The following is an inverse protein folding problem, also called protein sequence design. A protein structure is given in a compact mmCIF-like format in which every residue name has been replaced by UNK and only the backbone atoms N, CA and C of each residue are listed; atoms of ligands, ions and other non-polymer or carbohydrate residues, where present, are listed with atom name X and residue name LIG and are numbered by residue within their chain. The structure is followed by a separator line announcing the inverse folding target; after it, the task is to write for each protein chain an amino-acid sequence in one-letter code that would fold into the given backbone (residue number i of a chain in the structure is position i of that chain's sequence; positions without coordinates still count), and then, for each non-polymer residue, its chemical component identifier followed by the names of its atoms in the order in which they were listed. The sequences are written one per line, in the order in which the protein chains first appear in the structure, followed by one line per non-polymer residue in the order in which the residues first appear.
data_IF_465903728620
#
_entry.id   IF_465903728620
#
_cell.length_a   1.000
_cell.length_b   1.000
_cell.length_c   1.000
_cell.angle_alpha   90.00
_cell.angle_beta   90.00
_cell.angle_gamma   90.00
#
_symmetry.space_group_name_H-M   'P 1'
#
loop_
_entity.id
_entity.type
_entity.pdbx_description
1 polymer ?
#
# COMPACT_ATOMS: atom_id res chain seq x y z
N UNK A 1 50.50 -37.53 -2.17
CA UNK A 1 49.12 -36.88 -2.51
C UNK A 1 48.07 -37.61 -1.90
N UNK A 2 47.34 -37.31 -0.86
CA UNK A 2 46.22 -37.69 -0.44
C UNK A 2 45.08 -38.02 -1.30
N UNK A 3 44.06 -39.12 -0.53
CA UNK A 3 43.07 -39.40 -1.78
C UNK A 3 41.74 -38.06 -1.78
N UNK A 4 41.23 -37.91 -2.92
CA UNK A 4 39.80 -37.27 -3.02
C UNK A 4 38.89 -37.83 -1.87
N UNK A 5 37.48 -36.97 -1.30
CA UNK A 5 36.48 -37.47 -0.91
C UNK A 5 35.72 -37.69 -1.18
N UNK A 6 34.86 -38.82 -1.08
CA UNK A 6 33.52 -39.23 -1.80
C UNK A 6 32.78 -38.10 -2.33
N UNK A 7 32.54 -38.28 -3.27
CA UNK A 7 30.74 -37.61 -3.94
C UNK A 7 29.37 -38.49 -3.85
N UNK A 8 28.99 -38.41 -2.25
CA UNK A 8 27.68 -38.59 -2.14
C UNK A 8 26.59 -38.48 -3.35
N UNK A 9 27.04 -39.40 -4.23
CA UNK A 9 25.77 -39.49 -4.94
C UNK A 9 24.35 -39.44 -4.07
N UNK A 10 23.43 -38.27 -4.27
CA UNK A 10 22.06 -38.87 -4.23
C UNK A 10 21.63 -39.43 -5.06
N UNK A 11 21.11 -40.74 -4.24
CA UNK A 11 20.31 -41.69 -5.57
C UNK A 11 19.04 -41.37 -5.45
N UNK A 12 18.58 -40.41 -6.43
CA UNK A 12 17.43 -40.07 -6.57
C UNK A 12 16.70 -41.91 -6.94
N UNK A 13 15.79 -42.01 -5.88
CA UNK A 13 15.18 -43.45 -5.71
C UNK A 13 14.11 -42.96 -6.97
N UNK A 14 14.01 -43.50 -8.35
CA UNK A 14 12.97 -43.97 -9.23
C UNK A 14 13.38 -44.25 -10.07
N UNK A 15 13.80 -45.91 -9.30
CA UNK A 15 13.06 -47.35 -9.72
C UNK A 15 11.35 -47.37 -9.94
N UNK A 16 11.46 -46.71 -11.22
CA UNK A 16 9.96 -46.91 -11.74
C UNK A 16 10.02 -48.34 -12.00
N UNK A 17 9.80 -49.74 -11.05
CA UNK A 17 8.96 -50.81 -11.23
C UNK A 17 8.10 -50.49 -12.65
N UNK A 18 8.22 -51.30 -13.80
CA UNK A 18 7.30 -51.24 -14.80
C UNK A 18 6.03 -51.96 -14.68
N UNK A 19 5.21 -51.40 -13.82
CA UNK A 19 3.84 -52.26 -13.90
C UNK A 19 3.24 -51.69 -14.80
N UNK A 20 2.79 -52.54 -15.84
CA UNK A 20 1.97 -52.05 -16.84
C UNK A 20 0.21 -51.32 -15.95
N UNK A 21 0.78 -50.41 -15.68
CA UNK A 21 -0.12 -49.24 -15.33
C UNK A 21 -0.89 -48.72 -16.69
N UNK A 22 -2.71 -49.22 -16.48
CA UNK A 22 -3.30 -49.04 -17.51
C UNK A 22 -3.66 -46.94 -17.93
N UNK A 23 -4.18 -46.89 -18.76
CA UNK A 23 -3.79 -45.36 -19.50
C UNK A 23 -4.92 -44.79 -18.30
N UNK A 24 -5.97 -45.27 -17.26
CA UNK A 24 -6.94 -45.13 -16.26
C UNK A 24 -6.13 -44.86 -15.03
N UNK A 25 -4.97 -45.44 -14.66
CA UNK A 25 -4.04 -45.36 -13.73
C UNK A 25 -3.14 -43.99 -13.55
N UNK A 26 -2.44 -43.60 -14.66
CA UNK A 26 -2.06 -42.06 -14.88
C UNK A 26 -2.85 -41.63 -14.87
N UNK A 27 -3.71 -41.19 -15.32
CA UNK A 27 -4.89 -40.16 -15.55
C UNK A 27 -5.40 -39.89 -14.22
N UNK A 28 -5.52 -40.84 -13.24
CA UNK A 28 -5.95 -40.72 -11.88
C UNK A 28 -4.79 -40.30 -11.08
N UNK A 29 -3.45 -40.32 -11.05
CA UNK A 29 -2.68 -40.15 -10.52
C UNK A 29 -2.36 -38.24 -10.79
N UNK A 30 -2.50 -37.97 -12.29
CA UNK A 30 -2.23 -36.93 -12.58
C UNK A 30 -3.78 -36.07 -11.74
N UNK A 31 -4.84 -36.25 -12.21
CA UNK A 31 -6.15 -35.66 -10.80
C UNK A 31 -5.62 -35.56 -9.76
N UNK A 32 -4.65 -36.14 -8.97
CA UNK A 32 -4.67 -36.35 -7.92
C UNK A 32 -3.31 -35.11 -7.46
N UNK A 33 -2.71 -35.28 -8.44
CA UNK A 33 -1.29 -34.11 -8.36
C UNK A 33 -1.67 -33.05 -8.91
N UNK A 34 -2.85 -33.04 -9.61
CA UNK A 34 -3.34 -31.09 -10.26
C UNK A 34 -4.33 -31.16 -9.08
N UNK A 35 -5.09 -31.65 -8.47
CA UNK A 35 -6.02 -31.05 -7.09
C UNK A 35 -5.06 -30.87 -5.89
N UNK A 36 -3.56 -31.32 -5.59
CA UNK A 36 -3.13 -30.49 -4.97
C UNK A 36 -2.61 -29.84 -5.03
N UNK A 37 -2.02 -29.82 -6.36
CA UNK A 37 -1.57 -28.20 -6.97
C UNK A 37 -2.11 -26.90 -6.37
N UNK A 38 -3.67 -27.26 -7.18
CA UNK A 38 -4.45 -26.23 -7.16
C UNK A 38 -5.32 -25.78 -5.60
N UNK A 39 -4.77 -26.93 -4.67
CA UNK A 39 -5.47 -26.47 -3.44
C UNK A 39 -3.59 -25.58 -2.57
N UNK A 40 -2.82 -26.28 -2.90
CA UNK A 40 -1.45 -25.01 -2.61
C UNK A 40 -1.46 -23.67 -3.15
N UNK A 41 -2.14 -23.70 -4.79
CA UNK A 41 -2.65 -22.64 -4.98
C UNK A 41 -3.51 -21.45 -4.53
N UNK A 42 -4.41 -21.85 -3.82
CA UNK A 42 -5.30 -21.75 -3.09
C UNK A 42 -4.96 -21.06 -1.60
N UNK A 43 -4.38 -21.80 -1.15
CA UNK A 43 -3.60 -21.51 0.04
C UNK A 43 -2.51 -20.04 0.09
N UNK A 44 -1.86 -20.31 -1.11
CA UNK A 44 -0.64 -19.11 -0.87
C UNK A 44 -0.68 -18.21 -1.94
N UNK A 45 -1.85 -18.44 -2.77
CA UNK A 45 -2.34 -17.40 -3.72
C UNK A 45 -3.47 -16.41 -3.17
N UNK A 46 -2.25 -15.13 -2.41
CA UNK A 46 -3.50 -14.54 -1.73
C UNK A 46 -3.89 -13.35 -3.41
N UNK A 47 -4.67 -12.91 -3.38
CA UNK A 47 -4.98 -12.11 -4.77
C UNK A 47 -5.08 -10.88 -4.06
N UNK A 48 -3.58 -10.14 -4.95
CA UNK A 48 -3.44 -8.78 -4.76
C UNK A 48 -4.40 -8.14 -5.74
N UNK A 49 -5.29 -8.30 -6.07
CA UNK A 49 -6.33 -7.62 -7.26
C UNK A 49 -6.81 -6.25 -6.00
N UNK A 50 -6.45 -5.28 -6.91
CA UNK A 50 -7.02 -3.62 -6.51
C UNK A 50 -8.31 -3.79 -5.37
N UNK A 51 -9.42 -5.14 -5.69
CA UNK A 51 -10.57 -5.09 -5.02
C UNK A 51 -9.99 -5.64 -3.76
N UNK A 52 -8.96 -6.37 -3.88
CA UNK A 52 -8.78 -7.18 -2.41
C UNK A 52 -8.31 -6.31 -0.90
N UNK A 53 -8.28 -4.73 -1.56
CA UNK A 53 -8.02 -4.12 -0.09
C UNK A 53 -9.46 -3.45 0.01
N UNK A 54 -9.40 -3.47 1.15
CA UNK A 54 -10.44 -3.13 2.10
C UNK A 54 -10.90 -2.11 1.54
N UNK A 55 -11.96 -1.20 1.42
CA UNK A 55 -12.62 0.39 1.06
C UNK A 55 -12.36 0.78 1.95
N UNK A 56 -11.33 1.50 2.17
CA UNK A 56 -11.04 2.87 2.85
C UNK A 56 -12.04 3.43 2.88
N UNK A 57 -12.46 3.84 4.75
CA UNK A 57 -13.61 4.82 5.35
C UNK A 57 -13.21 6.22 4.74
N UNK A 58 -14.28 6.86 3.91
CA UNK A 58 -14.08 8.14 3.20
C UNK A 58 -13.39 9.09 4.88
N UNK A 59 -14.25 8.60 5.64
CA UNK A 59 -14.21 9.72 6.92
C UNK A 59 -12.52 9.09 8.16
N UNK A 60 -11.80 8.29 7.38
CA UNK A 60 -10.76 8.20 7.91
C UNK A 60 -9.22 9.00 7.45
N UNK A 61 -9.41 10.17 8.39
CA UNK A 61 -8.31 11.74 7.62
C UNK A 61 -7.05 10.93 7.62
N UNK A 62 -6.68 9.79 8.71
CA UNK A 62 -5.36 9.08 9.03
C UNK A 62 -4.74 8.50 7.81
N UNK A 63 -5.78 7.08 6.68
CA UNK A 63 -5.31 6.74 5.41
C UNK A 63 -5.92 7.78 4.75
N UNK A 64 -5.85 9.01 4.59
CA UNK A 64 -5.86 9.88 3.64
C UNK A 64 -4.38 10.16 3.23
N UNK A 65 -3.97 10.49 1.74
CA UNK A 65 -2.73 10.89 1.96
C UNK A 65 -2.88 11.92 2.12
N UNK A 66 -0.78 12.76 2.23
CA UNK A 66 -0.65 13.69 3.11
C UNK A 66 -0.59 15.30 2.25
N UNK A 67 -0.43 14.48 0.84
CA UNK A 67 -0.80 15.66 -0.25
C UNK A 67 -2.41 16.34 0.05
N UNK A 68 -3.40 14.96 0.17
CA UNK A 68 -4.55 15.56 0.38
C UNK A 68 -5.15 16.34 1.67
N UNK A 69 -4.35 16.21 2.94
CA UNK A 69 -4.39 16.76 3.97
C UNK A 69 -4.01 18.72 3.63
N UNK A 70 -2.93 17.97 3.44
CA UNK A 70 -2.18 19.65 2.60
C UNK A 70 -2.99 20.45 2.27
N UNK A 71 -3.88 19.96 1.01
CA UNK A 71 -4.40 20.81 -0.08
C UNK A 71 -5.54 21.57 0.78
N UNK A 72 -6.14 20.20 1.24
CA UNK A 72 -7.28 20.84 2.41
C UNK A 72 -6.64 21.75 3.18
N UNK A 73 -5.96 21.89 4.26
CA UNK A 73 -5.42 22.74 5.00
C UNK A 73 -5.06 24.33 3.77
N UNK A 74 -4.77 23.97 3.10
CA UNK A 74 -4.31 25.21 2.33
C UNK A 74 -5.53 25.87 1.45
N UNK A 75 -6.94 25.20 1.28
CA UNK A 75 -8.03 25.44 1.00
C UNK A 75 -8.63 26.51 1.93
N UNK A 76 -8.95 25.87 2.90
CA UNK A 76 -9.22 26.50 4.35
C UNK A 76 -8.46 27.27 5.01
N UNK A 77 -7.12 27.30 4.74
CA UNK A 77 -6.50 28.50 5.35
C UNK A 77 -6.32 27.90 6.71
N UNK A 78 -6.28 26.68 7.50
CA UNK A 78 -5.80 26.50 8.60
C UNK A 78 -4.29 26.13 8.89
N UNK A 79 -3.43 26.80 8.46
CA UNK A 79 -1.75 26.98 8.70
C UNK A 79 -1.16 26.25 9.37
N UNK A 80 -1.69 24.85 9.69
CA UNK A 80 -1.07 23.76 10.46
C UNK A 80 0.31 23.70 9.75
N UNK A 81 1.27 23.48 10.49
CA UNK A 81 2.97 23.02 10.21
C UNK A 81 2.84 21.93 9.40
N UNK A 82 3.78 22.03 8.98
CA UNK A 82 4.40 20.59 7.85
C UNK A 82 4.15 19.24 8.24
N UNK A 83 3.57 18.53 7.35
CA UNK A 83 3.48 16.88 7.99
C UNK A 83 4.99 16.45 8.28
N UNK A 84 5.08 15.58 9.33
CA UNK A 84 6.85 14.84 9.58
C UNK A 84 6.80 14.18 8.16
N UNK A 85 8.39 14.01 7.60
CA UNK A 85 8.34 12.79 7.14
C UNK A 85 9.29 11.70 7.65
N UNK A 86 9.34 10.63 7.15
CA UNK A 86 10.43 9.76 7.59
C UNK A 86 11.86 10.13 7.31
N UNK A 87 12.30 10.64 6.20
CA UNK A 87 13.20 11.51 5.99
C UNK A 87 14.07 11.93 7.03
N UNK A 88 12.95 12.86 8.05
CA UNK A 88 13.32 13.73 8.94
C UNK A 88 13.19 12.95 10.59
N UNK A 89 12.82 11.42 11.03
CA UNK A 89 13.04 10.73 11.56
C UNK A 89 14.66 10.03 11.53
N UNK A 90 15.06 9.83 10.08
CA UNK A 90 16.58 9.60 10.13
C UNK A 90 17.29 10.64 10.12
N UNK A 91 17.21 12.01 10.09
CA UNK A 91 17.72 13.22 10.09
C UNK A 91 18.04 13.12 11.72
N UNK A 92 16.89 13.04 12.43
CA UNK A 92 17.06 13.42 13.56
C UNK A 92 17.81 11.94 14.49
N UNK A 93 18.09 11.28 13.67
CA UNK A 93 19.39 9.64 14.33
C UNK A 93 20.64 10.50 14.83
N UNK A 94 20.91 9.81 15.78
CA UNK A 94 22.75 10.01 16.35
C UNK A 94 23.26 10.05 15.39
N UNK A 95 23.29 9.60 13.87
CA UNK A 95 24.12 9.35 12.71
C UNK A 95 23.71 10.82 11.80
N UNK A 96 22.59 11.29 11.71
CA UNK A 96 22.13 12.11 10.92
C UNK A 96 21.84 13.86 11.37
N UNK A 97 22.22 13.69 12.66
CA UNK A 97 22.04 14.76 13.63
C UNK A 97 23.16 15.64 13.46
N UNK A 98 24.17 15.16 13.26
CA UNK A 98 25.60 15.88 12.94
C UNK A 98 25.92 16.48 10.89
N UNK A 99 24.69 15.53 10.30
CA UNK A 99 24.61 16.20 9.48
C UNK A 99 23.97 17.76 8.90
N UNK A 100 24.58 18.68 7.95
CA UNK A 100 23.63 19.81 7.49
C UNK A 100 22.61 20.16 7.45
N UNK A 101 21.50 19.31 6.84
CA UNK A 101 20.98 18.72 6.82
C UNK A 101 19.68 18.94 8.24
N UNK A 102 20.39 18.27 8.99
CA UNK A 102 19.63 18.20 10.33
C UNK A 102 19.71 19.37 11.13
N UNK A 103 20.59 20.23 10.78
CA UNK A 103 20.74 21.63 11.14
C UNK A 103 20.08 22.56 10.82
N UNK A 104 19.30 22.63 9.66
CA UNK A 104 18.29 22.67 8.58
C UNK A 104 17.21 23.09 9.76
N UNK A 105 16.87 21.99 9.72
CA UNK A 105 15.77 21.08 10.64
C UNK A 105 15.64 21.31 11.46
N UNK A 106 16.28 21.92 12.55
CA UNK A 106 16.15 22.36 14.02
C UNK A 106 14.79 23.22 13.92
N UNK A 107 15.07 24.16 13.71
CA UNK A 107 14.19 25.46 13.47
C UNK A 107 12.52 25.17 12.81
N UNK A 108 12.18 24.25 12.31
CA UNK A 108 11.23 24.43 11.40
C UNK A 108 10.14 23.50 12.87
N UNK A 109 9.53 23.92 12.79
CA UNK A 109 8.19 23.18 13.54
C UNK A 109 7.18 22.27 12.45
N UNK A 110 7.12 21.11 12.95
CA UNK A 110 6.86 20.03 12.22
C UNK A 110 5.33 19.39 13.13
N UNK A 111 3.94 18.91 12.49
CA UNK A 111 3.40 18.03 13.57
C UNK A 111 3.31 16.15 12.61
N UNK A 112 2.70 15.48 13.69
CA UNK A 112 2.64 14.13 13.07
C UNK A 112 1.70 14.11 12.18
N UNK A 113 1.37 12.97 11.04
CA UNK A 113 0.42 12.21 10.27
C UNK A 113 -0.90 12.54 11.06
N UNK A 114 -0.81 11.71 12.05
CA UNK A 114 -2.02 11.64 12.62
C UNK A 114 -2.88 12.86 13.92
N UNK A 115 -1.45 13.58 14.44
CA UNK A 115 -2.24 14.60 15.16
C UNK A 115 -2.37 15.63 13.81
N UNK A 116 -1.79 15.55 12.68
CA UNK A 116 -2.55 16.89 11.47
C UNK A 116 -4.21 16.13 11.14
N UNK A 117 -3.95 14.88 10.81
CA UNK A 117 -5.47 14.40 10.42
C UNK A 117 -6.27 14.85 11.63
N UNK A 118 -6.16 14.94 12.51
CA UNK A 118 -7.23 15.11 13.98
C UNK A 118 -7.53 16.50 14.18
N UNK A 119 -6.67 17.21 13.84
CA UNK A 119 -7.06 19.16 13.17
C UNK A 119 -7.53 19.42 12.13
N UNK A 120 -7.70 18.42 11.28
CA UNK A 120 -8.59 18.27 9.85
C UNK A 120 -9.82 17.57 10.10
N UNK A 121 -9.74 16.52 10.83
CA UNK A 121 -10.84 15.86 11.35
C UNK A 121 -12.08 16.77 11.97
N UNK A 122 -11.20 17.90 13.03
CA UNK A 122 -12.39 18.03 13.85
C UNK A 122 -12.85 20.00 12.78
N UNK A 123 -11.47 20.53 12.56
CA UNK A 123 -12.43 21.51 11.38
C UNK A 123 -13.09 20.85 10.30
N UNK A 124 -13.30 19.90 9.57
CA UNK A 124 -14.10 19.36 8.97
C UNK A 124 -15.43 19.05 9.49
N UNK A 125 -15.78 18.33 10.63
CA UNK A 125 -16.99 18.18 11.11
C UNK A 125 -17.34 19.80 12.09
N UNK A 126 -16.62 20.81 11.94
CA UNK A 126 -17.44 22.52 12.36
C UNK A 126 -17.72 22.98 11.29
N UNK A 127 -17.37 22.27 9.65
CA UNK A 127 -18.06 23.16 8.80
C UNK A 127 -19.56 23.07 8.17
N UNK A 128 -20.49 24.47 8.44
CA UNK A 128 -21.64 24.52 8.10
C UNK A 128 -21.96 23.76 6.75
N UNK A 129 -22.37 22.80 6.68
CA UNK A 129 -23.26 22.26 5.35
C UNK A 129 -24.85 21.89 4.80
N UNK A 130 -25.03 22.93 4.40
CA UNK A 130 -26.32 22.75 3.46
C UNK A 130 -26.18 21.88 2.62
N UNK A 131 -27.11 20.70 2.47
CA UNK A 131 -27.25 19.72 1.74
C UNK A 131 -27.67 20.20 -0.05
N UNK A 132 -28.73 20.72 0.11
CA UNK A 132 -29.22 21.44 -1.43
C UNK A 132 -27.91 21.90 -2.08
N UNK A 133 -27.41 22.62 -1.72
CA UNK A 133 -26.06 23.31 -2.29
C UNK A 133 -25.21 22.70 -2.36
N UNK A 134 -24.73 21.68 -1.69
CA UNK A 134 -23.28 20.98 -1.26
C UNK A 134 -24.05 19.40 -2.66
N UNK A 135 -24.78 18.81 -2.97
CA UNK A 135 -25.57 18.40 -3.96
C UNK A 135 -25.70 19.47 -4.94
N UNK A 136 -26.03 20.27 -5.55
CA UNK A 136 -26.15 20.87 -6.46
C UNK A 136 -24.66 21.35 -7.14
N UNK A 137 -24.01 22.00 -6.58
CA UNK A 137 -22.36 21.95 -6.79
C UNK A 137 -21.96 21.13 -7.10
N UNK A 138 -21.87 19.63 -6.62
CA UNK A 138 -21.11 18.54 -6.86
C UNK A 138 -21.41 18.23 -7.83
N UNK A 139 -22.88 17.71 -7.94
CA UNK A 139 -23.10 17.44 -9.47
C UNK A 139 -22.80 18.47 -11.07
N UNK A 140 -22.95 20.16 -10.79
CA UNK A 140 -22.37 20.31 -11.49
C UNK A 140 -20.94 20.38 -12.00
N UNK A 141 -19.59 19.92 -10.48
CA UNK A 141 -18.71 20.07 -10.92
C UNK A 141 -18.61 18.42 -11.63
N UNK A 142 -18.67 17.31 -11.08
CA UNK A 142 -18.62 15.76 -11.69
C UNK A 142 -19.11 16.21 -13.08
N UNK A 143 -20.11 16.51 -13.16
CA UNK A 143 -20.72 16.87 -14.81
C UNK A 143 -19.79 17.51 -15.97
N UNK A 144 -19.57 18.56 -15.37
CA UNK A 144 -18.33 19.72 -16.10
C UNK A 144 -16.78 19.88 -16.13
N UNK A 145 -16.29 18.35 -14.90
CA UNK A 145 -15.26 18.75 -14.95
C UNK A 145 -14.22 18.64 -16.01
N UNK A 146 -15.09 17.44 -17.21
CA UNK A 146 -13.90 17.54 -18.53
C UNK A 146 -14.21 18.86 -19.12
N UNK A 147 -14.95 20.01 -19.29
CA UNK A 147 -15.36 21.12 -19.86
C UNK A 147 -13.96 21.93 -19.15
N UNK A 148 -13.73 22.20 -17.83
CA UNK A 148 -12.42 23.21 -17.44
C UNK A 148 -11.26 22.75 -18.20
N UNK A 149 -10.62 23.04 -18.95
CA UNK A 149 -9.66 23.20 -19.54
C UNK A 149 -9.28 24.41 -19.01
N UNK A 150 -8.62 24.98 -18.22
CA UNK A 150 -8.34 26.43 -18.03
C UNK A 150 -6.50 26.01 -17.88
N UNK A 151 -5.82 26.83 -18.57
CA UNK A 151 -4.20 26.64 -18.66
C UNK A 151 -4.65 27.97 -17.38
N UNK A 152 -4.20 27.55 -16.38
CA UNK A 152 -3.49 28.61 -14.83
C UNK A 152 -1.96 28.71 -14.89
N UNK A 153 -1.40 29.78 -15.34
CA UNK A 153 0.36 29.97 -15.23
C UNK A 153 0.78 30.19 -13.82
#
# INVERSE_FOLDING_TARGET
MPPRAHHRESASESEAKTGTTSRAANKARNAVAQAAQLELLSKHIHSNGPNDKPKVDPLDFVALDDDALTKYSSKYGLNLPPIESINENILQSEIGKKTSSAKKLKGAHRISKPEYASEVSKHFAAVPCRENEMIANFLYKVKNEKKTFKLTF
#
